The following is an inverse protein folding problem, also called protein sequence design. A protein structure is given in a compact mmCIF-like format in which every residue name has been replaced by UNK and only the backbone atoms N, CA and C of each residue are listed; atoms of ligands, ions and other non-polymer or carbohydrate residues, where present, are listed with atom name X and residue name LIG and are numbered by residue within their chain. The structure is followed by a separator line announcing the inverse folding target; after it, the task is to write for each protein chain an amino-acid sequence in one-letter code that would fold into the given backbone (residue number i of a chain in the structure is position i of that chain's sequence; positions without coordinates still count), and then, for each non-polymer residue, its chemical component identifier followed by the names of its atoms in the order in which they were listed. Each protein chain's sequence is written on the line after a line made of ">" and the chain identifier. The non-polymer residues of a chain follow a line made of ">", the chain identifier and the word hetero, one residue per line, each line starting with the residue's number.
data_IF_669450627727
#
_entry.id   IF_669450627727
#
_cell.length_a   1.000
_cell.length_b   1.000
_cell.length_c   1.000
_cell.angle_alpha   90.00
_cell.angle_beta   90.00
_cell.angle_gamma   90.00
#
_symmetry.space_group_name_H-M   'P 1'
#
loop_
_entity.id
_entity.type
_entity.pdbx_description
1 polymer ?
#
# COMPACT_ATOMS: atom_id res chain seq x y z
N UNK A 1 -17.79 -4.59 4.96
CA UNK A 1 -19.23 -5.07 3.86
C UNK A 1 -20.18 -4.97 4.36
N UNK A 2 -21.29 -3.92 3.51
CA UNK A 2 -22.55 -3.68 4.55
C UNK A 2 -23.39 -4.20 2.67
N UNK A 3 -22.94 -4.51 1.80
CA UNK A 3 -23.78 -4.41 0.31
C UNK A 3 -23.26 -5.89 0.88
N UNK A 4 -23.90 -7.08 -0.35
CA UNK A 4 -23.62 -8.34 -0.22
C UNK A 4 -24.19 -8.69 -2.17
N UNK A 5 -24.32 -7.57 -2.19
CA UNK A 5 -24.43 -7.82 -3.75
C UNK A 5 -24.45 -6.38 -4.62
N UNK A 6 -24.26 -6.42 -6.46
CA UNK A 6 -24.06 -5.04 -6.72
C UNK A 6 -25.03 -3.92 -6.97
N UNK A 7 -25.31 -2.83 -6.45
CA UNK A 7 -26.10 -1.70 -6.70
C UNK A 7 -25.59 -1.14 -8.05
N UNK A 8 -26.15 -0.31 -8.83
CA UNK A 8 -26.27 0.36 -10.00
C UNK A 8 -26.63 -0.51 -11.13
N UNK A 9 -26.10 -0.11 -12.15
CA UNK A 9 -25.91 -0.67 -14.36
C UNK A 9 -25.59 -2.13 -13.90
N UNK A 10 -26.86 -2.69 -13.93
CA UNK A 10 -26.91 -4.41 -14.52
C UNK A 10 -26.56 -4.89 -12.87
N UNK A 11 -26.58 -4.26 -12.07
CA UNK A 11 -26.38 -4.60 -10.18
C UNK A 11 -28.00 -5.56 -10.02
N UNK A 12 -27.68 -6.36 -9.07
CA UNK A 12 -28.95 -7.17 -8.07
C UNK A 12 -29.93 -6.03 -7.85
N UNK A 13 -29.69 -5.16 -7.28
CA UNK A 13 -30.36 -3.50 -6.81
C UNK A 13 -31.19 -4.35 -5.44
N UNK A 14 -30.45 -4.59 -4.76
CA UNK A 14 -31.56 -5.35 -3.13
C UNK A 14 -31.62 -3.82 -2.98
N UNK A 15 -33.19 -3.61 -2.35
CA UNK A 15 -33.93 -2.31 -2.02
C UNK A 15 -33.11 -1.91 -0.79
N UNK A 16 -32.92 -2.73 -0.38
CA UNK A 16 -32.09 -2.01 1.25
C UNK A 16 -30.57 -1.91 0.93
N UNK A 17 -30.00 -2.18 0.12
CA UNK A 17 -28.37 -2.12 -0.73
C UNK A 17 -28.70 -0.66 -1.48
N UNK A 18 -29.49 -0.77 -1.99
CA UNK A 18 -29.81 0.21 -2.94
C UNK A 18 -29.90 1.85 -1.61
N UNK A 19 -31.12 1.68 -0.88
CA UNK A 19 -31.28 2.65 0.14
C UNK A 19 -29.95 3.12 1.03
N UNK A 20 -29.20 2.24 1.57
CA UNK A 20 -27.73 2.43 2.19
C UNK A 20 -26.79 3.08 1.20
N UNK A 21 -26.79 3.01 0.05
CA UNK A 21 -26.03 3.32 -1.17
C UNK A 21 -26.37 4.75 -1.51
N UNK A 22 -27.68 5.07 -1.58
CA UNK A 22 -28.24 6.31 -2.03
C UNK A 22 -27.83 7.34 -0.44
N UNK A 23 -28.36 6.76 0.53
CA UNK A 23 -27.98 7.58 1.97
C UNK A 23 -26.91 7.74 1.98
N UNK A 24 -25.60 7.24 1.55
CA UNK A 24 -24.19 7.38 1.80
C UNK A 24 -23.67 8.40 0.79
N UNK A 25 -24.15 8.51 -0.21
CA UNK A 25 -24.11 9.43 -1.43
C UNK A 25 -24.13 10.53 -1.16
N UNK A 26 -25.70 10.49 -0.56
CA UNK A 26 -26.65 12.14 -0.33
C UNK A 26 -25.73 12.58 0.62
N UNK A 27 -25.23 12.30 1.92
CA UNK A 27 -24.60 12.73 2.96
C UNK A 27 -22.98 13.13 1.98
N UNK A 28 -22.26 12.03 1.76
CA UNK A 28 -20.99 12.85 0.77
C UNK A 28 -21.44 13.92 -0.31
N UNK A 29 -23.14 14.43 -0.39
CA UNK A 29 -22.98 14.95 -1.55
C UNK A 29 -22.97 16.68 -0.88
N UNK A 30 -23.38 16.55 0.60
CA UNK A 30 -23.59 17.78 1.52
C UNK A 30 -21.60 18.19 1.78
N UNK A 31 -20.98 17.64 1.95
CA UNK A 31 -19.68 17.54 1.67
C UNK A 31 -19.05 18.59 0.45
N UNK A 32 -19.50 17.79 -0.85
CA UNK A 32 -19.43 18.05 -2.00
C UNK A 32 -20.16 18.19 -3.58
N UNK A 33 -20.32 19.90 -3.50
CA UNK A 33 -21.32 20.09 -3.61
C UNK A 33 -21.42 19.67 -5.67
N UNK A 34 -20.47 19.34 -6.59
CA UNK A 34 -20.26 18.74 -7.01
C UNK A 34 -20.73 17.30 -7.46
N UNK A 35 -21.41 16.49 -6.31
CA UNK A 35 -22.59 15.25 -6.65
C UNK A 35 -23.96 15.64 -6.10
N UNK A 36 -24.89 14.29 -6.53
CA UNK A 36 -26.08 14.71 -6.81
C UNK A 36 -26.83 14.41 -5.04
N UNK A 37 -27.55 15.31 -4.78
CA UNK A 37 -28.21 14.95 -3.33
C UNK A 37 -29.50 13.90 -4.02
N UNK A 38 -29.67 12.84 -3.29
CA UNK A 38 -30.99 11.59 -3.98
C UNK A 38 -32.32 11.71 -2.51
N UNK A 39 -33.48 11.17 -3.28
CA UNK A 39 -33.90 11.15 -2.30
C UNK A 39 -33.85 9.44 -1.98
N UNK A 40 -33.69 9.16 -0.81
CA UNK A 40 -33.43 7.46 -0.83
C UNK A 40 -34.74 7.09 -0.68
N UNK A 41 -34.83 6.23 -2.06
CA UNK A 41 -36.05 5.43 -1.90
C UNK A 41 -35.77 3.27 -2.20
N UNK A 42 -34.66 3.26 -2.01
CA UNK A 42 -34.50 1.97 -2.38
C UNK A 42 -34.82 1.34 -4.01
N UNK A 43 -34.93 2.24 -4.86
CA UNK A 43 -35.10 2.04 -6.31
C UNK A 43 -33.66 2.74 -7.04
N UNK A 44 -32.95 1.75 -7.97
CA UNK A 44 -31.84 2.17 -8.44
C UNK A 44 -32.00 2.32 -9.73
N UNK A 45 -32.85 3.78 -10.25
CA UNK A 45 -33.62 3.99 -11.46
C UNK A 45 -32.35 5.11 -11.58
N UNK A 46 -32.63 5.69 -12.83
CA UNK A 46 -31.50 6.59 -13.61
C UNK A 46 -31.10 7.68 -12.32
N UNK A 47 -31.42 8.24 -11.98
CA UNK A 47 -30.81 9.31 -10.68
C UNK A 47 -29.55 8.48 -9.71
N UNK A 48 -30.21 7.39 -9.35
CA UNK A 48 -29.11 6.50 -8.40
C UNK A 48 -27.83 6.25 -9.36
N UNK A 49 -28.02 5.70 -10.69
CA UNK A 49 -26.96 5.49 -11.45
C UNK A 49 -26.22 6.51 -11.85
N UNK A 50 -27.24 7.85 -12.42
CA UNK A 50 -26.09 8.84 -12.35
C UNK A 50 -25.14 9.47 -11.26
N UNK A 51 -25.76 9.93 -9.97
CA UNK A 51 -25.03 9.47 -8.62
C UNK A 51 -23.84 8.92 -8.84
N UNK A 52 -23.78 7.48 -8.40
CA UNK A 52 -23.21 6.74 -8.88
C UNK A 52 -21.76 6.83 -9.58
N UNK A 53 -21.85 6.83 -11.09
CA UNK A 53 -21.52 7.49 -12.14
C UNK A 53 -20.14 8.95 -11.19
N UNK A 54 -20.91 9.60 -11.15
CA UNK A 54 -20.76 11.35 -11.45
C UNK A 54 -19.73 10.95 -9.55
N UNK A 55 -20.03 10.27 -8.87
CA UNK A 55 -19.15 9.54 -7.72
C UNK A 55 -17.98 9.09 -8.14
N UNK A 56 -17.87 7.59 -9.08
CA UNK A 56 -16.77 7.65 -9.85
C UNK A 56 -16.14 8.42 -10.38
N UNK A 57 -16.88 9.44 -10.92
CA UNK A 57 -15.76 9.90 -11.87
C UNK A 57 -14.88 11.11 -11.13
N UNK A 58 -16.04 11.62 -9.95
CA UNK A 58 -15.64 13.32 -9.20
C UNK A 58 -14.76 12.40 -7.84
N UNK A 59 -14.92 11.10 -7.38
CA UNK A 59 -14.56 11.20 -5.88
C UNK A 59 -13.53 9.78 -6.60
N UNK A 60 -14.02 9.44 -6.71
CA UNK A 60 -13.37 7.09 -7.43
C UNK A 60 -12.22 7.74 -8.33
N UNK A 61 -12.27 8.64 -9.20
CA UNK A 61 -11.44 9.43 -10.19
C UNK A 61 -11.43 8.16 -11.30
N UNK A 62 -12.18 7.72 -11.76
CA UNK A 62 -12.21 6.53 -12.64
C UNK A 62 -12.89 7.04 -14.15
N UNK A 63 -11.66 6.62 -15.01
CA UNK A 63 -11.25 7.45 -16.50
C UNK A 63 -12.98 6.93 -17.27
N UNK A 64 -13.68 6.16 -17.20
CA UNK A 64 -14.79 5.16 -17.42
C UNK A 64 -15.60 4.33 -16.26
N UNK A 65 -16.84 5.47 -16.15
CA UNK A 65 -17.48 4.86 -14.99
C UNK A 65 -18.49 4.18 -15.48
N UNK A 66 -18.62 2.60 -14.64
CA UNK A 66 -19.36 1.98 -15.06
C UNK A 66 -20.83 1.85 -14.31
N UNK A 67 -21.12 3.18 -13.88
CA UNK A 67 -22.32 3.34 -12.63
C UNK A 67 -22.74 2.27 -11.79
N UNK A 68 -21.99 1.65 -11.46
CA UNK A 68 -22.10 0.06 -10.35
C UNK A 68 -21.05 0.07 -9.12
N UNK A 69 -21.82 0.17 -8.10
CA UNK A 69 -20.94 -0.24 -7.43
C UNK A 69 -21.07 -1.57 -6.65
N UNK A 70 -19.73 -2.76 -6.89
CA UNK A 70 -19.98 -3.36 -6.65
C UNK A 70 -19.22 -4.05 -5.03
N UNK A 71 -19.74 -5.08 -4.12
CA UNK A 71 -19.48 -5.57 -3.03
C UNK A 71 -17.81 -5.51 -2.72
N UNK A 72 -17.22 -5.14 -1.71
CA UNK A 72 -15.97 -5.10 -1.36
C UNK A 72 -15.29 -4.28 -2.85
N UNK A 73 -15.88 -3.47 -3.85
CA UNK A 73 -14.79 -2.81 -4.69
C UNK A 73 -14.64 -1.94 -4.80
N UNK A 74 -13.88 -1.11 -5.07
CA UNK A 74 -13.30 0.36 -5.28
C UNK A 74 -13.93 1.58 -4.60
N UNK A 75 -15.50 1.15 -5.60
CA UNK A 75 -16.31 2.39 -5.19
C UNK A 75 -16.67 2.04 -3.94
N UNK A 76 -17.44 0.85 -3.02
CA UNK A 76 -18.14 0.73 -2.21
C UNK A 76 -16.82 1.29 -0.72
N UNK A 77 -15.73 1.12 -1.28
CA UNK A 77 -14.61 1.04 0.08
C UNK A 77 -14.48 2.45 0.10
N UNK A 78 -14.27 3.59 -1.17
CA UNK A 78 -13.85 4.37 -1.07
C UNK A 78 -14.86 5.33 -0.06
N UNK A 79 -16.62 5.05 -0.64
CA UNK A 79 -17.63 5.94 -0.43
C UNK A 79 -17.85 5.58 1.16
N UNK A 80 -17.69 4.38 1.77
CA UNK A 80 -17.89 3.97 2.88
C UNK A 80 -16.79 5.07 4.16
N UNK A 81 -15.09 5.04 3.17
CA UNK A 81 -14.17 5.54 3.68
C UNK A 81 -14.60 7.25 3.76
N UNK A 82 -14.88 7.68 2.89
CA UNK A 82 -15.09 9.14 2.63
C UNK A 82 -16.45 9.73 3.34
N UNK A 83 -17.47 9.04 4.10
CA UNK A 83 -18.38 9.11 4.84
C UNK A 83 -18.02 9.04 6.45
N UNK A 84 -17.02 7.69 6.65
CA UNK A 84 -16.24 7.90 7.97
C UNK A 84 -14.94 8.84 8.23
N UNK A 85 -15.03 9.34 7.17
CA UNK A 85 -14.14 10.56 7.36
C UNK A 85 -14.85 11.89 7.78
N UNK A 86 -15.83 11.85 7.74
CA UNK A 86 -17.22 12.97 8.55
C UNK A 86 -17.64 12.49 9.51
N UNK A 87 -18.20 11.60 9.71
CA UNK A 87 -18.55 10.65 11.03
C UNK A 87 -18.52 9.04 10.80
N UNK A 88 -17.64 8.61 11.80
CA UNK A 88 -17.48 6.91 11.74
C UNK A 88 -18.46 6.49 12.36
N UNK A 89 -19.38 7.15 13.08
CA UNK A 89 -20.40 6.38 13.04
C UNK A 89 -21.91 5.68 12.01
N UNK A 90 -22.00 7.17 11.23
CA UNK A 90 -23.19 7.11 10.29
C UNK A 90 -22.80 6.39 9.61
N UNK A 91 -21.87 5.11 8.98
CA UNK A 91 -22.24 4.05 8.02
C UNK A 91 -22.85 3.15 8.77
N UNK A 92 -22.59 2.98 10.30
CA UNK A 92 -23.05 1.97 10.79
C UNK A 92 -24.22 1.97 11.37
N UNK A 93 -25.07 3.33 11.33
CA UNK A 93 -26.31 4.02 11.77
C UNK A 93 -27.05 3.74 10.60
N UNK A 94 -26.45 4.07 9.65
CA UNK A 94 -27.46 3.82 8.28
C UNK A 94 -27.57 2.55 7.94
N UNK A 95 -25.95 1.23 8.27
CA UNK A 95 -26.54 0.24 7.89
C UNK A 95 -27.62 -0.62 9.01
N UNK A 96 -27.25 -0.53 10.07
CA UNK A 96 -28.59 -0.66 10.93
C UNK A 96 -30.11 -0.56 10.49
N UNK A 97 -30.23 0.93 10.33
CA UNK A 97 -31.47 1.87 9.58
C UNK A 97 -32.07 0.49 8.66
N UNK A 98 -30.96 0.21 7.94
CA UNK A 98 -31.59 -0.56 6.63
C UNK A 98 -31.63 -2.25 6.69
N UNK A 99 -31.33 -2.55 8.28
CA UNK A 99 -31.21 -3.85 8.60
C UNK A 99 -30.25 -4.97 7.82
N UNK A 100 -29.45 -3.93 7.59
CA UNK A 100 -28.11 -4.63 7.04
C UNK A 100 -27.12 -4.40 8.06
N UNK A 101 -26.87 -5.68 7.99
CA UNK A 101 -25.53 -6.34 9.35
C UNK A 101 -24.29 -6.10 8.52
N UNK A 102 -23.13 -5.46 9.43
CA UNK A 102 -21.73 -5.12 8.58
C UNK A 102 -21.74 -7.28 8.50
N UNK A 103 -21.62 -7.42 7.09
CA UNK A 103 -21.42 -8.73 6.91
C UNK A 103 -19.67 -8.95 7.65
N UNK A 104 -19.39 -9.40 8.91
CA UNK A 104 -18.21 -10.03 8.73
C UNK A 104 -17.35 -10.67 7.73
N UNK A 105 -16.20 -9.54 7.55
CA UNK A 105 -16.02 -9.38 5.97
C UNK A 105 -15.94 -10.65 5.63
N UNK A 106 -16.62 -11.24 4.33
CA UNK A 106 -16.92 -12.15 3.72
C UNK A 106 -15.59 -12.63 3.53
N UNK A 107 -15.04 -13.97 3.78
CA UNK A 107 -13.53 -14.56 4.24
C UNK A 107 -13.51 -14.68 2.76
N UNK A 108 -12.80 -13.95 2.19
CA UNK A 108 -12.04 -13.90 0.77
C UNK A 108 -10.55 -15.08 2.20
N UNK A 109 -10.66 -16.41 2.35
CA UNK A 109 -10.29 -16.93 2.74
C UNK A 109 -9.19 -16.47 3.61
N UNK A 110 -9.94 -16.13 4.84
CA UNK A 110 -9.43 -15.77 5.94
C UNK A 110 -8.29 -16.72 6.67
N UNK A 111 -7.01 -17.38 5.40
CA UNK A 111 -6.21 -17.66 5.99
C UNK A 111 -5.57 -16.22 5.95
N UNK A 112 -4.97 -15.79 7.19
CA UNK A 112 -4.07 -14.74 7.75
C UNK A 112 -3.16 -14.58 6.77
N UNK A 113 -3.17 -13.43 5.94
CA UNK A 113 -2.22 -13.61 4.76
C UNK A 113 -0.56 -13.34 5.27
N UNK A 114 -0.25 -14.69 4.59
CA UNK A 114 0.99 -14.93 5.16
C UNK A 114 2.18 -14.10 4.52
N UNK A 115 2.85 -13.87 4.53
CA UNK A 115 4.78 -13.12 4.50
C UNK A 115 5.31 -14.25 5.15
N UNK A 116 5.93 -14.73 3.88
CA UNK A 116 7.18 -15.63 4.38
C UNK A 116 8.36 -15.51 4.04
N UNK A 117 9.15 -14.76 5.00
CA UNK A 117 10.69 -14.53 4.27
C UNK A 117 11.33 -15.64 4.06
N UNK A 118 12.13 -16.07 2.68
CA UNK A 118 12.87 -16.99 2.51
C UNK A 118 14.32 -16.72 3.22
N UNK A 119 15.14 -17.87 2.90
CA UNK A 119 15.98 -18.31 4.03
C UNK A 119 17.39 -16.89 4.15
N UNK A 120 17.43 -16.19 3.02
CA UNK A 120 18.38 -14.83 2.66
C UNK A 120 17.84 -13.71 2.97
N UNK A 121 16.01 -13.50 3.38
CA UNK A 121 15.41 -12.55 3.26
C UNK A 121 15.56 -11.73 5.06
N UNK A 122 16.04 -11.20 5.60
CA UNK A 122 16.25 -11.19 7.13
C UNK A 122 14.72 -10.29 7.72
N UNK A 123 14.52 -10.45 9.09
CA UNK A 123 12.39 -10.37 9.21
C UNK A 123 12.94 -9.05 9.55
N UNK A 124 13.30 -8.02 9.33
CA UNK A 124 13.44 -6.86 9.43
C UNK A 124 12.79 -5.84 9.14
N UNK A 125 11.90 -6.00 8.09
CA UNK A 125 10.42 -5.30 7.44
C UNK A 125 9.65 -4.98 8.45
N UNK A 126 9.54 -3.74 8.52
CA UNK A 126 8.41 -2.98 9.36
C UNK A 126 7.30 -3.38 9.13
N UNK A 127 6.87 -3.61 10.20
CA UNK A 127 4.81 -3.71 10.07
C UNK A 127 4.14 -2.80 9.56
N UNK A 128 4.56 -1.79 9.48
CA UNK A 128 3.56 -0.53 8.30
C UNK A 128 3.75 -1.22 6.98
N UNK A 129 5.41 -1.53 6.61
CA UNK A 129 6.00 -2.30 4.90
C UNK A 129 4.86 -3.78 4.83
N UNK A 130 4.39 -4.59 6.04
CA UNK A 130 4.58 -5.38 5.39
C UNK A 130 2.80 -5.03 5.78
N UNK A 131 2.52 -4.37 6.13
CA UNK A 131 0.83 -3.96 6.04
C UNK A 131 -0.10 -3.26 4.62
N UNK A 132 1.02 -2.57 4.05
CA UNK A 132 1.28 -2.34 2.50
C UNK A 132 1.14 -3.94 1.45
N UNK A 133 2.03 -4.53 1.77
CA UNK A 133 1.90 -5.80 1.30
C UNK A 133 0.40 -6.24 1.24
N UNK A 134 0.15 -6.48 2.64
CA UNK A 134 -1.19 -7.03 3.09
C UNK A 134 -2.49 -6.39 2.42
N UNK A 135 -2.22 -5.33 1.89
CA UNK A 135 -3.38 -4.58 1.56
C UNK A 135 -3.06 -4.89 0.21
N UNK A 136 -1.62 -4.66 -0.23
CA UNK A 136 -1.87 -5.27 -1.94
C UNK A 136 -2.31 -6.92 -2.48
N UNK A 137 -2.24 -8.12 -1.60
CA UNK A 137 -2.27 -9.15 -1.18
C UNK A 137 -4.11 -8.94 -1.27
N UNK A 138 -4.70 -8.26 -0.30
CA UNK A 138 -6.23 -7.83 -0.43
C UNK A 138 -6.77 -7.56 -1.61
N UNK A 139 -6.13 -6.63 -2.62
CA UNK A 139 -6.70 -6.42 -3.62
C UNK A 139 -6.58 -7.36 -4.90
N UNK A 140 -5.92 -7.93 -4.48
CA UNK A 140 -5.53 -9.16 -5.98
C UNK A 140 -6.17 -10.32 -5.28
N UNK A 141 -6.52 -10.67 -3.83
CA UNK A 141 -7.20 -11.93 -3.87
C UNK A 141 -6.63 -12.95 -3.53
N UNK A 142 -4.97 -12.71 -3.02
CA UNK A 142 -4.21 -13.63 -2.83
C UNK A 142 -3.99 -13.76 -1.06
N UNK A 143 -3.64 -14.82 -0.41
CA UNK A 143 -3.19 -15.19 0.80
C UNK A 143 -1.86 -15.50 1.13
N UNK A 144 -1.06 -15.62 0.31
CA UNK A 144 0.35 -15.52 0.47
C UNK A 144 1.01 -15.32 -0.66
N UNK A 145 2.56 -14.83 -0.38
CA UNK A 145 3.34 -14.14 -0.95
C UNK A 145 4.53 -14.54 -0.09
N UNK A 146 5.79 -14.67 -0.69
CA UNK A 146 7.14 -14.55 0.39
C UNK A 146 7.78 -12.98 0.20
N UNK A 147 8.55 -12.84 0.92
CA UNK A 147 10.22 -11.87 0.49
C UNK A 147 11.32 -12.74 0.28
N UNK A 148 12.06 -12.42 -0.74
CA UNK A 148 13.22 -13.42 -0.94
C UNK A 148 14.06 -12.20 -0.64
N UNK A 149 14.44 -11.05 -0.49
CA UNK A 149 15.02 -10.29 -0.22
C UNK A 149 14.58 -8.85 0.63
N UNK A 150 15.88 -8.55 1.87
CA UNK A 150 15.44 -7.19 2.36
C UNK A 150 16.86 -6.36 2.63
N UNK A 151 16.81 -6.10 3.92
CA UNK A 151 17.98 -5.62 4.56
C UNK A 151 19.55 -6.45 3.91
N UNK A 152 20.31 -5.91 3.60
CA UNK A 152 21.30 -6.66 3.29
C UNK A 152 22.83 -5.66 4.20
N UNK A 153 23.72 -6.60 4.72
CA UNK A 153 24.77 -6.10 5.33
C UNK A 153 26.24 -5.79 4.30
N UNK A 154 27.40 -5.06 4.81
CA UNK A 154 28.27 -4.97 3.94
C UNK A 154 28.59 -6.35 3.81
N UNK A 155 29.08 -6.68 5.02
CA UNK A 155 29.70 -8.60 4.61
C UNK A 155 28.71 -9.36 3.60
N UNK A 156 27.36 -9.29 3.88
CA UNK A 156 26.33 -10.35 2.68
C UNK A 156 26.76 -9.45 1.13
N UNK A 157 26.46 -8.42 1.45
CA UNK A 157 26.95 -8.35 0.25
C UNK A 157 28.64 -8.54 -0.57
N UNK A 158 29.43 -8.46 -0.07
CA UNK A 158 30.60 -8.88 -0.21
C UNK A 158 30.73 -10.02 -0.43
N UNK A 159 30.16 -10.97 0.29
CA UNK A 159 29.99 -12.60 0.44
C UNK A 159 29.45 -12.98 -0.58
N UNK A 160 27.99 -12.09 -1.39
CA UNK A 160 27.03 -12.29 -2.76
C UNK A 160 28.22 -12.18 -3.88
N UNK A 161 28.50 -10.87 -3.74
CA UNK A 161 29.69 -10.70 -4.90
C UNK A 161 30.75 -11.30 -5.16
N UNK A 162 31.33 -11.84 -3.97
CA UNK A 162 32.37 -12.79 -4.10
C UNK A 162 32.09 -13.54 -4.30
N UNK A 163 30.73 -15.02 -4.16
CA UNK A 163 30.56 -15.72 -5.33
C UNK A 163 29.81 -15.76 -6.32
N UNK A 164 29.35 -14.60 -6.77
CA UNK A 164 29.18 -14.07 -8.57
C UNK A 164 30.66 -14.68 -9.42
N UNK A 165 31.32 -14.10 -8.72
CA UNK A 165 32.82 -14.05 -9.20
C UNK A 165 33.70 -15.25 -9.36
N UNK A 166 33.58 -15.80 -8.27
CA UNK A 166 34.36 -17.46 -8.03
C UNK A 166 33.66 -18.36 -8.31
N UNK A 167 32.20 -17.86 -9.01
CA UNK A 167 31.15 -18.94 -9.91
C UNK A 167 31.90 -19.03 -11.56
N UNK A 168 32.25 -18.32 -11.58
CA UNK A 168 33.36 -18.06 -13.02
C UNK A 168 35.01 -18.52 -12.84
N UNK A 169 35.48 -19.21 -12.92
CA UNK A 169 36.87 -19.14 -12.61
C UNK A 169 38.35 -19.21 -13.83
N UNK A 170 37.59 -19.16 -14.25
CA UNK A 170 38.35 -18.51 -15.81
C UNK A 170 38.34 -16.99 -15.75
N UNK A 171 37.44 -16.36 -15.65
CA UNK A 171 37.80 -14.99 -15.96
C UNK A 171 38.64 -14.33 -15.14
N UNK A 172 39.65 -13.41 -15.32
CA UNK A 172 40.67 -13.05 -15.24
C UNK A 172 40.57 -11.62 -14.92
N UNK A 173 39.45 -10.90 -15.34
CA UNK A 173 39.01 -9.53 -15.10
C UNK A 173 37.56 -8.98 -15.25
N UNK A 174 37.14 -8.20 -14.73
CA UNK A 174 35.59 -7.82 -15.19
C UNK A 174 35.37 -7.53 -16.19
N UNK A 175 35.67 -7.56 -17.47
CA UNK A 175 35.33 -7.22 -18.31
C UNK A 175 35.41 -9.15 -18.87
N UNK A 176 36.27 -10.24 -18.72
CA UNK A 176 36.04 -11.35 -19.31
C UNK A 176 34.85 -11.93 -17.98
N UNK A 177 34.62 -11.59 -16.59
CA UNK A 177 33.41 -11.87 -15.86
C UNK A 177 32.18 -11.65 -16.77
N UNK A 178 32.16 -10.26 -17.17
CA UNK A 178 30.95 -10.04 -17.57
C UNK A 178 30.52 -11.03 -18.94
N UNK A 179 31.63 -10.92 -19.70
CA UNK A 179 31.52 -11.95 -20.68
C UNK A 179 31.01 -13.36 -20.62
N UNK A 180 31.54 -13.66 -19.56
CA UNK A 180 31.43 -15.20 -19.04
C UNK A 180 29.79 -15.06 -18.40
N UNK A 181 29.30 -14.37 -18.00
CA UNK A 181 28.09 -14.31 -17.31
C UNK A 181 26.90 -13.75 -17.84
N UNK A 182 27.39 -13.26 -18.67
CA UNK A 182 26.36 -12.76 -19.81
C UNK A 182 25.14 -11.17 -19.39
N UNK A 183 25.90 -10.87 -18.26
CA UNK A 183 25.28 -9.63 -17.32
C UNK A 183 26.64 -8.83 -16.86
N UNK A 184 26.14 -7.49 -16.01
CA UNK A 184 27.45 -6.78 -15.49
C UNK A 184 26.74 -5.86 -14.24
N UNK A 185 27.07 -5.34 -13.33
CA UNK A 185 27.27 -4.34 -12.22
C UNK A 185 27.08 -2.95 -13.01
N UNK A 186 26.71 -2.17 -12.43
CA UNK A 186 27.05 -0.70 -13.06
C UNK A 186 28.45 -0.01 -12.08
N UNK A 187 29.18 0.83 -12.04
CA UNK A 187 29.94 1.31 -11.81
C UNK A 187 30.38 0.79 -10.82
N UNK A 188 29.79 1.22 -9.58
CA UNK A 188 29.93 0.82 -7.48
C UNK A 188 30.47 -0.36 -7.93
N UNK A 189 29.38 -1.33 -8.69
CA UNK A 189 29.87 -2.83 -7.84
C UNK A 189 31.19 -3.19 -9.52
N UNK A 190 31.14 -2.88 -10.28
CA UNK A 190 32.16 -2.76 -10.61
C UNK A 190 33.70 -3.05 -10.03
N UNK A 191 34.05 -1.81 -9.20
CA UNK A 191 34.70 -1.47 -8.87
C UNK A 191 35.11 -2.50 -7.55
N UNK A 192 34.17 -2.71 -6.80
CA UNK A 192 34.25 -4.35 -6.10
C UNK A 192 34.83 -5.22 -6.78
N UNK A 193 33.94 -5.83 -8.22
CA UNK A 193 34.83 -7.05 -8.75
C UNK A 193 35.94 -6.73 -8.86
N UNK A 194 37.01 -5.63 -9.61
CA UNK A 194 38.24 -4.99 -9.40
C UNK A 194 38.76 -5.71 -8.06
N UNK A 195 38.57 -5.62 -7.17
CA UNK A 195 39.05 -5.43 -5.82
C UNK A 195 39.28 -7.46 -5.76
N UNK A 196 38.01 -8.04 -6.09
CA UNK A 196 38.22 -9.40 -6.18
C UNK A 196 39.55 -9.76 -7.06
N UNK A 197 39.49 -9.83 -8.11
CA UNK A 197 40.39 -9.84 -9.18
C UNK A 197 42.09 -9.69 -8.75
N UNK A 198 41.92 -8.51 -7.87
CA UNK A 198 43.46 -8.07 -7.17
C UNK A 198 43.89 -8.70 -6.05
N UNK A 199 42.46 -9.40 -5.65
CA UNK A 199 42.88 -9.74 -3.77
C UNK A 199 42.64 -11.00 -3.85
N UNK A 200 41.89 -12.26 -4.86
CA UNK A 200 41.51 -13.18 -5.01
C UNK A 200 42.75 -14.02 -4.70
N UNK A 201 44.24 -14.28 -4.91
CA UNK A 201 44.74 -15.24 -4.47
C UNK A 201 45.23 -14.61 -3.26
N UNK A 202 45.29 -14.28 -2.59
CA UNK A 202 45.59 -13.80 -1.21
C UNK A 202 44.60 -14.62 -0.21
N UNK A 203 43.60 -15.62 -1.03
CA UNK A 203 43.14 -16.05 -0.10
C UNK A 203 41.19 -15.42 0.72
N UNK A 204 40.68 -16.34 0.83
CA UNK A 204 38.68 -16.14 0.49
C UNK A 204 38.61 -15.17 1.74
N UNK A 205 39.21 -15.39 3.14
CA UNK A 205 39.04 -14.14 4.03
C UNK A 205 39.14 -13.23 3.41
N UNK A 206 40.45 -12.76 3.14
CA UNK A 206 41.33 -11.44 3.31
C UNK A 206 40.59 -10.33 1.70
N UNK A 207 40.24 -11.25 0.83
CA UNK A 207 39.63 -10.98 -0.54
C UNK A 207 38.19 -10.26 -0.32
N UNK A 208 37.21 -11.23 1.24
CA UNK A 208 36.35 -11.05 1.42
C UNK A 208 35.80 -9.71 2.13
N UNK A 209 36.98 -9.64 3.02
CA UNK A 209 37.61 -8.09 4.12
C UNK A 209 37.68 -6.90 2.99
N UNK A 210 38.44 -7.21 1.88
CA UNK A 210 39.08 -6.20 1.12
C UNK A 210 37.67 -5.59 0.32
N UNK A 211 36.91 -6.72 -0.42
CA UNK A 211 35.64 -6.39 -0.97
C UNK A 211 35.00 -5.72 0.21
N UNK A 212 34.57 -6.14 1.42
CA UNK A 212 33.78 -5.32 2.25
C UNK A 212 34.28 -3.96 2.72
N UNK A 213 35.43 -4.09 2.60
CA UNK A 213 36.26 -2.22 2.90
C UNK A 213 35.79 -2.00 1.77
N UNK A 214 36.04 -1.83 0.66
CA UNK A 214 35.72 -1.37 -0.79
C UNK A 214 33.65 -0.85 -0.80
N UNK A 215 33.35 -1.93 -0.42
CA UNK A 215 31.44 -1.44 -0.47
C UNK A 215 31.69 -0.11 0.77
N UNK A 216 32.14 -1.06 1.95
CA UNK A 216 31.75 0.78 2.89
C UNK A 216 32.20 1.83 2.35
N UNK A 217 33.58 2.04 1.73
CA UNK A 217 33.82 3.26 1.57
C UNK A 217 32.65 3.75 0.02
N UNK A 218 32.57 2.65 -0.89
CA UNK A 218 31.58 3.85 -1.70
C UNK A 218 30.30 3.94 -0.94
N UNK A 219 29.68 3.28 -0.08
CA UNK A 219 28.44 3.55 0.80
C UNK A 219 28.32 4.87 1.35
N UNK A 220 29.60 5.23 1.95
CA UNK A 220 30.76 6.55 2.26
C UNK A 220 30.25 7.57 1.09
N UNK A 221 30.57 7.21 0.19
CA UNK A 221 30.22 8.35 -0.97
C UNK A 221 28.77 8.31 -1.70
N UNK A 222 27.95 8.04 -0.37
CA UNK A 222 26.46 7.70 -1.51
C UNK A 222 26.45 6.71 -2.65
N UNK A 223 27.59 5.77 -3.29
CA UNK A 223 27.69 4.97 -4.23
C UNK A 223 26.95 3.07 -3.51
N UNK A 224 25.96 3.32 -3.98
CA UNK A 224 25.26 2.16 -3.75
C UNK A 224 25.64 1.37 -4.43
N UNK A 225 26.34 -0.19 -4.35
CA UNK A 225 26.64 -1.38 -5.07
C UNK A 225 25.04 -1.92 -5.09
N UNK A 226 24.23 -1.86 -4.14
CA UNK A 226 23.05 -2.20 -4.62
C UNK A 226 22.02 -1.96 -3.54
N UNK A 227 20.52 -1.79 -3.65
CA UNK A 227 19.64 -1.36 -3.22
C UNK A 227 19.42 -1.70 -2.21
N UNK A 228 19.55 -2.73 -1.73
CA UNK A 228 19.41 -3.98 -0.63
C UNK A 228 21.03 -3.28 0.58
N UNK A 229 21.53 -2.84 -0.18
CA UNK A 229 23.18 -3.01 0.91
C UNK A 229 23.01 -1.28 1.29
N UNK A 230 22.62 -1.70 2.48
CA UNK A 230 22.10 0.13 2.96
C UNK A 230 22.76 0.33 4.73
N UNK A 231 23.13 0.93 5.49
CA UNK A 231 23.24 0.93 6.93
C UNK A 231 21.38 0.86 7.48
N UNK A 232 21.68 -0.01 8.60
CA UNK A 232 20.39 -0.43 9.37
C UNK A 232 19.51 0.75 9.56
N UNK A 233 20.42 2.01 9.78
CA UNK A 233 20.20 3.60 10.31
C UNK A 233 18.88 3.91 8.67
N UNK A 234 19.69 3.83 7.86
CA UNK A 234 19.19 4.26 6.61
C UNK A 234 17.83 3.10 5.90
N UNK A 235 17.93 1.83 6.31
CA UNK A 235 16.91 0.71 6.21
C UNK A 235 15.62 1.48 7.16
N UNK A 236 16.08 1.26 8.57
CA UNK A 236 15.09 1.94 9.26
C UNK A 236 14.15 3.35 8.99
N UNK A 237 14.89 4.14 7.47
CA UNK A 237 14.14 5.44 7.11
C UNK A 237 13.06 4.96 5.53
N UNK A 238 13.62 3.87 5.10
CA UNK A 238 13.41 3.21 4.23
C UNK A 238 13.27 1.64 3.66
N UNK A 239 12.15 0.86 3.88
CA UNK A 239 12.84 -0.50 3.81
C UNK A 239 12.45 -1.21 2.70
N UNK A 240 13.38 -1.33 1.64
CA UNK A 240 13.66 -2.08 0.38
C UNK A 240 13.40 -3.22 0.80
N UNK A 241 12.79 -4.48 -0.49
CA UNK A 241 12.26 -5.62 -0.52
C UNK A 241 11.88 -6.19 -1.48
N UNK A 242 12.50 -7.76 -1.49
CA UNK A 242 11.84 -7.97 -3.09
C UNK A 242 10.94 -9.36 -2.64
N UNK A 243 9.80 -8.89 -3.94
CA UNK A 243 8.63 -10.35 -3.75
C UNK A 243 9.10 -10.85 -5.23
N UNK A 244 9.38 -12.36 -5.18
CA UNK A 244 9.28 -12.70 -6.34
C UNK A 244 7.98 -13.27 -6.83
N UNK A 245 8.47 -13.28 -7.96
CA UNK A 245 6.90 -13.60 -8.77
C UNK A 245 6.39 -14.93 -8.79
N UNK A 246 7.38 -16.25 -8.57
CA UNK A 246 7.31 -17.54 -7.87
C UNK A 246 6.52 -17.36 -6.89
N UNK A 247 6.41 -16.30 -6.25
CA UNK A 247 5.63 -17.12 -4.60
C UNK A 247 4.51 -16.28 -5.03
N UNK A 248 3.36 -15.87 -5.78
CA UNK A 248 2.29 -15.33 -6.26
C UNK A 248 1.90 -16.24 -7.72
N UNK A 249 0.71 -16.58 -7.39
CA UNK A 249 -0.11 -18.03 -8.49
C UNK A 249 -0.14 -16.78 -9.41
N UNK A 250 0.28 -17.53 -10.48
CA UNK A 250 0.27 -17.06 -11.79
C UNK A 250 -0.55 -16.40 -12.51
N UNK A 251 -1.76 -17.02 -12.56
CA UNK A 251 -3.15 -16.40 -12.18
C UNK A 251 -3.56 -15.36 -11.83
N UNK A 252 -2.85 -15.00 -10.68
CA UNK A 252 -3.12 -13.61 -9.93
C UNK A 252 -2.14 -12.86 -10.12
N UNK A 253 -0.87 -12.49 -10.88
CA UNK A 253 0.11 -11.82 -10.89
C UNK A 253 -0.32 -10.37 -11.18
N UNK A 254 -1.15 -10.42 -12.24
CA UNK A 254 -1.15 -9.45 -13.17
C UNK A 254 -1.96 -8.43 -12.20
N UNK A 255 -3.00 -9.19 -11.26
CA UNK A 255 -4.05 -8.37 -10.43
C UNK A 255 -3.22 -7.51 -8.62
N UNK A 256 -2.20 -8.42 -8.50
CA UNK A 256 -1.09 -8.33 -7.59
C UNK A 256 0.20 -6.94 -7.84
N UNK A 257 0.36 -7.22 -9.00
CA UNK A 257 1.18 -5.87 -9.96
C UNK A 257 0.15 -4.85 -9.92
N UNK A 258 -0.80 -4.87 -10.33
CA UNK A 258 -1.88 -3.84 -10.42
C UNK A 258 -1.92 -3.34 -9.12
N UNK A 259 -1.96 -4.31 -8.68
CA UNK A 259 -2.26 -3.26 -6.48
C UNK A 259 -1.29 -2.96 -6.24
N UNK A 260 -0.58 -3.31 -6.63
CA UNK A 260 1.13 -3.18 -6.30
C UNK A 260 1.57 -1.70 -7.20
N UNK A 261 1.23 -1.29 -7.92
CA UNK A 261 1.16 -0.11 -8.96
C UNK A 261 0.41 1.00 -8.57
N UNK A 262 -0.69 0.22 -8.02
CA UNK A 262 -2.16 1.60 -7.99
C UNK A 262 -1.67 1.95 -6.45
N UNK A 263 -0.69 1.98 -5.23
CA UNK A 263 -0.09 2.09 -4.04
C UNK A 263 1.05 2.80 -4.48
N UNK A 264 1.76 2.95 -5.38
CA UNK A 264 3.02 3.29 -6.00
C UNK A 264 3.52 4.71 -6.44
N UNK A 265 4.19 5.32 -5.49
CA UNK A 265 4.87 6.70 -6.21
C UNK A 265 5.03 6.93 -7.97
N UNK A 266 6.36 5.80 -7.78
CA UNK A 266 6.59 5.89 -8.90
C UNK A 266 7.09 4.39 -9.26
N UNK A 267 6.85 3.87 -11.02
CA UNK A 267 7.27 2.47 -11.54
C UNK A 267 8.28 2.82 -12.34
N UNK A 268 9.24 1.69 -12.11
CA UNK A 268 10.12 1.90 -13.30
C UNK A 268 10.29 0.49 -13.84
N UNK A 269 9.68 0.45 -15.44
CA UNK A 269 9.47 -0.55 -16.05
C UNK A 269 9.12 0.02 -17.40
N UNK A 270 9.87 0.13 -18.71
CA UNK A 270 9.61 -0.10 -20.01
C UNK A 270 8.47 -0.06 -20.58
N UNK A 271 7.22 -0.44 -19.98
CA UNK A 271 6.31 -1.26 -20.27
C UNK A 271 4.67 -0.33 -19.79
N UNK A 272 5.19 0.44 -18.51
CA UNK A 272 3.94 1.17 -17.64
C UNK A 272 4.62 2.76 -17.91
N UNK A 273 3.48 3.75 -17.97
CA UNK A 273 3.35 4.97 -18.07
C UNK A 273 2.66 5.22 -16.42
N UNK A 274 3.60 6.01 -15.52
CA UNK A 274 3.27 6.63 -14.33
C UNK A 274 1.52 7.02 -14.23
N UNK A 275 1.03 6.14 -13.30
CA UNK A 275 -0.59 6.66 -12.46
C UNK A 275 -0.26 7.76 -11.95
N UNK A 276 -1.30 8.75 -12.13
CA UNK A 276 -1.48 9.69 -10.94
C UNK A 276 -2.14 9.68 -10.18
N UNK A 277 -1.53 9.78 -8.58
CA UNK A 277 -2.36 9.45 -7.45
C UNK A 277 -1.55 9.92 -6.18
N UNK A 278 -2.20 10.24 -4.97
CA UNK A 278 -1.98 11.48 -3.62
C UNK A 278 -1.64 10.02 -2.87
N UNK A 279 -2.63 9.32 -2.83
CA UNK A 279 -2.28 8.08 -1.83
C UNK A 279 -1.03 7.16 -2.11
N UNK A 280 0.27 7.66 -2.14
CA UNK A 280 1.04 6.41 -1.97
C UNK A 280 1.99 6.20 -0.89
N UNK A 281 1.93 4.68 -0.67
CA UNK A 281 2.52 3.82 -0.03
C UNK A 281 4.23 3.41 -0.12
N UNK A 282 4.13 2.90 -1.42
CA UNK A 282 5.51 3.01 -1.97
C UNK A 282 5.92 3.73 -2.78
N UNK A 283 7.13 4.33 -2.32
CA UNK A 283 8.00 5.64 -2.85
C UNK A 283 8.00 4.94 -4.46
N UNK A 284 8.74 3.81 -4.88
CA UNK A 284 9.43 3.40 -6.32
C UNK A 284 8.94 1.65 -6.09
N UNK A 285 8.66 1.30 -7.30
CA UNK A 285 7.99 -0.18 -7.52
C UNK A 285 8.87 -0.10 -8.50
N UNK A 286 9.41 -1.11 -8.95
CA UNK A 286 10.78 -1.91 -10.02
C UNK A 286 10.16 -2.61 -10.44
N UNK A 287 9.73 -3.30 -11.69
CA UNK A 287 8.96 -4.72 -12.05
C UNK A 287 10.27 -5.29 -13.00
N UNK A 288 10.90 -6.38 -12.01
CA UNK A 288 11.63 -6.69 -12.63
C UNK A 288 11.63 -7.92 -13.52
N UNK A 289 12.71 -8.87 -14.34
CA UNK A 289 12.88 -10.10 -14.64
C UNK A 289 11.69 -11.01 -13.73
N UNK A 290 11.98 -10.96 -12.60
CA UNK A 290 12.26 -12.10 -11.69
C UNK A 290 11.34 -11.52 -10.73
N UNK A 291 11.32 -10.82 -10.16
CA UNK A 291 10.63 -9.69 -8.78
C UNK A 291 10.26 -8.57 -8.76
N UNK A 292 8.93 -8.36 -8.11
CA UNK A 292 8.69 -6.84 -7.64
C UNK A 292 9.63 -6.09 -6.54
N UNK A 293 10.54 -5.40 -7.09
CA UNK A 293 11.25 -4.20 -5.63
C UNK A 293 10.15 -3.53 -5.25
N UNK A 294 10.44 -3.51 -4.06
CA UNK A 294 9.79 -2.26 -3.38
C UNK A 294 10.50 -1.41 -2.54
N UNK A 295 10.65 -0.19 -2.75
CA UNK A 295 11.16 1.28 -1.67
C UNK A 295 10.11 1.72 -1.13
N UNK A 296 10.19 1.19 0.34
CA UNK A 296 8.85 1.90 1.26
C UNK A 296 9.52 2.94 2.24
N UNK A 297 9.05 4.04 2.04
CA UNK A 297 9.38 5.14 3.22
C UNK A 297 8.96 5.22 4.46
N UNK A 298 9.41 4.98 5.47
CA UNK A 298 8.69 4.89 7.44
C UNK A 298 8.68 5.77 7.68
N UNK A 299 10.07 7.29 7.21
CA UNK A 299 9.26 8.34 7.99
C UNK A 299 8.06 9.13 7.77
N UNK A 300 7.59 9.32 9.14
CA UNK A 300 6.35 10.22 9.52
C UNK A 300 4.75 9.46 8.98
N UNK A 301 5.06 7.74 8.59
CA UNK A 301 3.89 6.98 8.40
C UNK A 301 3.49 5.81 9.01
N UNK A 302 2.27 5.87 10.22
CA UNK A 302 2.21 4.77 10.58
C UNK A 302 0.62 4.57 9.14
N UNK A 303 0.48 3.33 9.35
CA UNK A 303 -0.72 2.69 8.81
C UNK A 303 -1.58 2.96 9.89
N UNK A 304 -2.52 4.13 10.06
CA UNK A 304 -3.19 4.81 11.03
C UNK A 304 -4.40 3.39 10.98
N UNK A 305 -3.74 2.48 11.75
CA UNK A 305 -4.84 1.54 12.47
C UNK A 305 -5.28 2.65 13.69
N UNK A 306 -6.44 3.07 13.74
CA UNK A 306 -7.27 3.71 14.42
C UNK A 306 -7.85 2.07 15.35
N UNK A 307 -6.95 1.74 16.01
CA UNK A 307 -7.41 0.24 17.22
C UNK A 307 -6.32 0.16 18.06
N UNK A 308 -5.78 0.52 19.30
CA UNK A 308 -5.02 0.62 19.97
C UNK A 308 -4.65 1.92 20.51
N UNK A 309 -4.81 3.19 21.45
CA UNK A 309 -3.82 3.63 22.44
C UNK A 309 -5.62 3.99 23.52
N UNK A 310 -5.96 2.94 23.67
CA UNK A 310 -6.45 3.23 25.47
C UNK A 310 -5.61 1.99 26.54
N UNK A 311 -5.09 2.65 26.74
CA UNK A 311 -4.50 2.54 28.21
C UNK A 311 -3.00 3.15 28.68
N UNK A 312 -2.56 3.93 29.03
CA UNK A 312 -2.19 4.59 30.28
C UNK A 312 -1.49 5.94 30.49
N UNK A 313 -2.04 6.99 30.98
CA UNK A 313 -1.68 7.82 31.64
C UNK A 313 -2.66 8.08 32.68
N UNK A 314 -1.94 8.30 34.08
CA UNK A 314 -2.46 8.02 35.51
C UNK A 314 -3.01 9.56 35.62
N UNK A 315 -3.83 9.44 36.37
CA UNK A 315 -4.22 10.42 37.66
C UNK A 315 -4.04 12.23 37.36
N UNK A 316 -4.77 13.06 36.78
CA UNK A 316 -4.54 14.06 36.75
C UNK A 316 -6.18 14.94 36.61
N UNK A 317 -6.49 15.40 37.52
CA UNK A 317 -8.24 15.86 38.14
C UNK A 317 -8.38 17.08 36.51
N UNK A 318 -9.69 16.76 35.94
CA UNK A 318 -10.53 18.05 35.07
C UNK A 318 -12.06 18.18 35.04
N UNK A 319 -12.42 19.22 34.92
CA UNK A 319 -14.08 19.23 35.38
C UNK A 319 -14.72 18.72 34.39
N UNK A 320 -16.35 18.65 34.97
CA UNK A 320 -17.52 17.83 34.86
C UNK A 320 -17.94 18.31 33.43
N UNK A 321 -18.49 17.38 32.61
CA UNK A 321 -19.21 17.02 31.14
C UNK A 321 -20.11 17.58 30.81
N UNK A 322 -20.60 18.59 32.11
CA UNK A 322 -22.22 19.18 31.89
C UNK A 322 -21.88 20.50 31.36
N UNK A 323 -20.98 21.63 31.15
CA UNK A 323 -20.93 22.81 30.80
C UNK A 323 -20.79 22.31 29.54
N UNK A 324 -20.29 21.65 28.81
CA UNK A 324 -19.58 21.42 27.01
C UNK A 324 -20.96 20.82 26.43
N UNK A 325 -22.10 20.51 27.15
CA UNK A 325 -23.11 20.04 26.02
C UNK A 325 -24.39 21.56 26.03
N UNK A 326 -24.35 22.40 26.79
CA UNK A 326 -24.91 23.73 27.11
C UNK A 326 -24.50 24.48 26.28
N UNK A 327 -23.20 24.29 25.27
CA UNK A 327 -22.62 25.12 24.65
C UNK A 327 -23.23 24.79 23.34
N UNK A 328 -23.23 23.53 22.91
CA UNK A 328 -23.59 22.69 21.41
C UNK A 328 -25.00 23.31 20.90
N UNK A 329 -25.66 23.21 22.05
CA UNK A 329 -27.20 23.67 22.09
C UNK A 329 -27.53 25.00 22.21
N UNK A 330 -26.88 25.80 22.26
CA UNK A 330 -26.49 27.26 22.25
C UNK A 330 -26.61 27.68 20.94
N UNK A 331 -25.40 27.09 20.58
CA UNK A 331 -24.80 26.90 18.71
C UNK A 331 -25.79 26.46 17.71
N UNK A 332 -26.65 25.47 18.45
CA UNK A 332 -27.75 25.06 16.98
C UNK A 332 -29.10 25.64 17.46
N UNK A 333 -29.25 26.18 18.43
CA UNK A 333 -30.20 27.43 18.44
C UNK A 333 -29.78 28.57 17.84
N UNK A 334 -29.05 29.42 17.65
CA UNK A 334 -28.37 30.50 17.36
C UNK A 334 -28.51 30.15 15.47
N UNK A 335 -28.14 28.89 14.87
CA UNK A 335 -28.06 28.72 13.92
C UNK A 335 -29.47 28.35 12.73
N UNK A 336 -30.32 28.24 13.68
CA UNK A 336 -31.96 28.23 13.52
C UNK A 336 -32.56 29.26 13.04
N UNK A 337 -31.90 30.16 15.07
CA UNK A 337 -32.84 31.62 14.32
C UNK A 337 -32.33 32.50 13.17
N UNK A 338 -31.55 31.86 12.37
CA UNK A 338 -30.55 32.28 11.32
C UNK A 338 -31.55 32.10 10.22
N UNK A 339 -32.12 30.83 10.45
CA UNK A 339 -32.69 30.52 8.88
C UNK A 339 -34.10 30.83 8.60
N UNK A 340 -34.46 31.23 10.06
CA UNK A 340 -36.19 31.70 9.93
C UNK A 340 -35.97 33.41 9.79
N UNK A 341 -34.58 33.55 9.50
CA UNK A 341 -34.79 35.51 8.47
C UNK A 341 -34.43 35.06 7.24
N UNK A 342 -34.42 33.99 6.33
CA UNK A 342 -34.42 33.93 4.61
C UNK A 342 -35.44 33.41 4.67
N UNK A 343 -36.73 32.50 5.47
CA UNK A 343 -37.72 32.18 4.36
C UNK A 343 -38.96 33.54 5.14
#
# INVERSE_FOLDING_TARGET
>A
MYINQSVGAGGINKKNEVFFIQELLTLLATENMQLDVLKADGICGANTKTAIEKFQRLVVKLKSPDKRIDPNGRSEKLLIAKVNEMDITVVASVAKKHGLKKAGAQQHSSGSKQLIYRSHARKVVSNYSENIIKLAMNYAGISRCDISSTLRTFDDQARIMYNNCSAYPNATSVATLRNARGWGYRAAGQAVEEVYFTKKENGKEQCLKAMKDKVESLYKEGKKVSLHCVSEADYKKKNVLDIPYSSVNATKRQQFETALMGISKEILNIRYKKPSQEDTHIEKLIIEDKCWHLEIPQLAKTMVNKQGDATRTKAGTSPSTANQMHSIEEAIRSLLGILDRYL
#
